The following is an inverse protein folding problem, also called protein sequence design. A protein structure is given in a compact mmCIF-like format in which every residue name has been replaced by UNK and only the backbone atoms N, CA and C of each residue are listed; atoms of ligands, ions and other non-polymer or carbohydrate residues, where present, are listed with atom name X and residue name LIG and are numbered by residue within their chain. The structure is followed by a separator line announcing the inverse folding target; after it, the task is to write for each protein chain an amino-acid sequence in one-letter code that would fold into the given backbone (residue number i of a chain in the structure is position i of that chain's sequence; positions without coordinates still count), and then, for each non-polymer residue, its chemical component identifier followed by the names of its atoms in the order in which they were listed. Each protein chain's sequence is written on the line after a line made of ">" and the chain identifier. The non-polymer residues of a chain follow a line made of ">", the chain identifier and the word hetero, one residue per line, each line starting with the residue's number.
data_IF_188697232880
#
_entry.id   IF_188697232880
#
_cell.length_a   1.000
_cell.length_b   1.000
_cell.length_c   1.000
_cell.angle_alpha   90.00
_cell.angle_beta   90.00
_cell.angle_gamma   90.00
#
_symmetry.space_group_name_H-M   'P 1'
#
loop_
_entity.id
_entity.type
_entity.pdbx_description
1 polymer ?
#
# COMPACT_ATOMS: atom_id res chain seq x y z
N UNK A 1 12.30 -3.15 14.60
CA UNK A 1 12.02 -1.83 13.97
C UNK A 1 10.66 -1.58 12.62
N UNK A 2 10.00 -1.35 12.80
CA UNK A 2 8.93 -1.33 12.17
C UNK A 2 9.20 -0.75 10.90
N UNK A 3 9.09 -1.14 9.64
CA UNK A 3 9.61 -0.77 8.13
C UNK A 3 8.31 0.08 7.78
N UNK A 4 8.77 1.06 7.25
CA UNK A 4 8.35 2.19 6.66
C UNK A 4 7.69 1.78 5.70
N UNK A 5 6.33 1.82 4.95
CA UNK A 5 5.86 1.19 3.78
C UNK A 5 4.71 2.54 2.97
N UNK A 6 4.68 2.09 1.92
CA UNK A 6 3.16 2.56 1.56
C UNK A 6 2.60 1.47 1.01
N UNK A 7 0.90 1.42 1.21
CA UNK A 7 0.01 0.47 1.06
C UNK A 7 -0.80 1.06 0.08
N UNK A 8 -1.73 0.95 -0.85
CA UNK A 8 -2.34 1.49 -2.03
C UNK A 8 -3.10 0.57 -3.08
N UNK A 9 -3.93 1.49 -3.98
CA UNK A 9 -4.22 1.19 -5.16
C UNK A 9 -3.57 1.65 -6.25
N UNK A 10 -3.72 0.98 -7.45
CA UNK A 10 -3.32 1.81 -8.43
C UNK A 10 -3.77 1.06 -9.99
N UNK A 11 -4.42 2.12 -10.73
CA UNK A 11 -5.55 2.06 -11.82
C UNK A 11 -5.34 2.81 -13.15
N UNK A 12 -5.25 2.08 -14.42
CA UNK A 12 -5.16 3.04 -15.30
C UNK A 12 -5.94 4.14 -15.72
N UNK A 13 -4.89 5.36 -15.82
CA UNK A 13 -5.69 6.66 -16.02
C UNK A 13 -6.09 6.57 -17.48
N UNK A 14 -6.80 7.53 -17.78
CA UNK A 14 -7.71 7.92 -19.02
C UNK A 14 -6.40 8.68 -19.50
N UNK A 15 -5.58 9.47 -19.42
CA UNK A 15 -4.02 10.07 -19.82
C UNK A 15 -3.44 9.24 -20.02
N UNK A 16 -2.98 7.99 -20.06
CA UNK A 16 -2.26 7.34 -20.16
C UNK A 16 -1.47 7.07 -18.78
N UNK A 17 -0.52 6.14 -18.49
CA UNK A 17 -0.51 5.76 -17.04
C UNK A 17 -1.19 5.26 -16.21
N UNK A 18 -0.74 5.37 -15.05
CA UNK A 18 -1.41 4.62 -13.72
C UNK A 18 -1.42 5.88 -12.52
N UNK A 19 -3.39 6.16 -12.30
CA UNK A 19 -3.11 7.14 -11.09
C UNK A 19 -3.00 6.13 -10.08
N UNK A 20 -2.05 6.43 -8.59
CA UNK A 20 -2.04 5.85 -7.94
C UNK A 20 -2.89 6.43 -6.57
N UNK A 21 -3.17 5.50 -5.75
CA UNK A 21 -4.07 5.88 -4.25
C UNK A 21 -3.07 5.49 -3.34
N UNK A 22 -2.15 6.19 -2.35
CA UNK A 22 -1.70 5.11 -1.16
C UNK A 22 -1.79 5.71 0.00
N UNK A 23 -1.27 5.21 1.18
CA UNK A 23 -1.25 5.45 2.61
C UNK A 23 -0.06 5.03 2.83
N UNK A 24 1.11 6.37 3.72
CA UNK A 24 2.25 5.71 4.13
C UNK A 24 1.72 5.63 5.76
N UNK A 25 2.63 4.10 5.83
CA UNK A 25 2.59 3.52 7.27
C UNK A 25 4.03 2.95 7.85
N UNK A 26 3.76 2.86 8.74
CA UNK A 26 5.33 1.75 9.47
C UNK A 26 4.30 0.23 9.85
N UNK A 27 4.72 -0.24 8.78
CA UNK A 27 4.72 -2.22 9.76
C UNK A 27 5.32 -2.83 10.50
N UNK A 28 5.18 -3.81 11.50
CA UNK A 28 5.85 -4.44 12.24
C UNK A 28 5.99 -5.41 11.23
N UNK A 29 6.88 -6.00 10.94
CA UNK A 29 7.44 -7.39 10.47
C UNK A 29 8.53 -6.89 9.28
N UNK A 30 8.46 -8.45 8.49
CA UNK A 30 9.09 -8.53 7.22
C UNK A 30 8.81 -8.44 5.99
N UNK A 31 9.15 -7.71 4.88
CA UNK A 31 8.42 -7.68 3.52
C UNK A 31 7.85 -8.36 2.84
N UNK A 32 9.01 -9.86 3.00
CA UNK A 32 8.09 -11.10 2.23
C UNK A 32 6.82 -11.22 3.36
N UNK A 33 6.84 -11.47 4.35
CA UNK A 33 5.55 -11.76 5.24
C UNK A 33 4.70 -10.74 5.42
N UNK A 34 4.63 -9.39 4.92
CA UNK A 34 3.49 -8.36 4.03
C UNK A 34 3.19 -8.83 3.14
N UNK A 35 3.44 -9.28 2.07
CA UNK A 35 3.54 -9.63 0.64
C UNK A 35 3.01 -10.72 1.00
N UNK A 36 3.34 -11.54 0.92
CA UNK A 36 2.19 -13.11 1.59
C UNK A 36 0.73 -13.10 2.21
N UNK A 37 0.58 -12.01 3.10
CA UNK A 37 -0.53 -11.72 3.84
C UNK A 37 -1.48 -10.85 2.84
N UNK A 38 -0.61 -9.91 1.95
CA UNK A 38 -1.36 -9.10 1.21
C UNK A 38 -2.18 -9.99 0.07
N UNK A 39 -1.41 -10.84 -0.66
CA UNK A 39 -1.30 -11.58 -1.86
C UNK A 39 -2.94 -12.33 -1.61
N UNK A 40 -3.03 -13.16 0.13
CA UNK A 40 -3.46 -14.17 0.41
C UNK A 40 -4.80 -13.70 0.55
N UNK A 41 -5.06 -12.57 1.44
CA UNK A 41 -6.25 -12.32 1.90
C UNK A 41 -6.82 -11.25 1.77
N UNK A 42 -5.86 -10.00 0.79
CA UNK A 42 -6.32 -8.79 0.49
C UNK A 42 -6.74 -8.43 -0.54
N UNK A 43 -8.12 -8.23 -1.07
CA UNK A 43 -8.90 -8.33 -2.16
C UNK A 43 -8.85 -6.70 -2.16
N UNK A 44 -9.74 -5.93 -3.43
CA UNK A 44 -9.40 -4.54 -3.86
C UNK A 44 -10.50 -3.84 -2.87
N UNK A 45 -11.72 -4.27 -2.06
CA UNK A 45 -12.27 -4.26 -1.70
C UNK A 45 -11.83 -3.61 0.00
N UNK A 46 -11.25 -4.91 0.33
CA UNK A 46 -10.29 -4.66 1.75
C UNK A 46 -8.94 -3.64 1.65
N UNK A 47 -8.41 -3.26 0.36
CA UNK A 47 -7.18 -2.52 0.37
C UNK A 47 -8.20 -0.96 0.38
N UNK A 48 -9.25 -0.72 -0.19
CA UNK A 48 -10.30 0.36 0.37
C UNK A 48 -10.68 0.84 1.05
N UNK A 49 -10.85 -0.30 2.34
CA UNK A 49 -11.18 -0.27 3.46
C UNK A 49 -9.86 0.08 4.31
N UNK A 50 -8.52 -0.44 3.79
CA UNK A 50 -7.42 -0.17 4.70
C UNK A 50 -7.31 0.97 4.31
N UNK A 51 -7.16 1.94 3.33
CA UNK A 51 -7.26 3.39 3.35
C UNK A 51 -7.69 3.77 3.61
N UNK A 52 -9.40 3.33 3.94
CA UNK A 52 -9.89 4.54 4.79
C UNK A 52 -9.85 4.59 6.35
N UNK A 53 -9.09 3.48 6.92
CA UNK A 53 -8.55 3.42 8.39
C UNK A 53 -8.09 4.51 8.89
N UNK A 54 -6.72 4.96 8.13
CA UNK A 54 -5.42 5.35 8.57
C UNK A 54 -4.28 4.62 8.76
N UNK A 55 -3.46 4.66 10.15
CA UNK A 55 -2.04 4.09 9.76
C UNK A 55 -2.70 2.66 10.16
N UNK A 56 -1.81 1.78 9.66
CA UNK A 56 -1.64 0.58 9.86
C UNK A 56 -0.23 0.35 10.55
N UNK A 57 -0.23 -0.32 11.90
CA UNK A 57 0.97 -1.70 12.75
C UNK A 57 1.22 -2.29 12.04
N UNK A 58 0.21 -3.40 11.71
CA UNK A 58 0.33 -4.67 11.84
C UNK A 58 -0.88 -5.08 10.36
N UNK A 59 -0.40 -6.28 9.60
CA UNK A 59 -1.16 -6.72 8.87
C UNK A 59 -1.36 -8.48 9.48
N UNK A 60 -2.63 -8.31 9.15
CA UNK A 60 -3.02 -9.90 10.04
C UNK A 60 -3.67 -10.96 8.75
N UNK A 61 -3.80 -12.09 8.96
CA UNK A 61 -4.17 -13.15 7.84
C UNK A 61 -6.02 -12.86 7.72
N UNK A 62 -6.57 -11.99 8.22
CA UNK A 62 -7.67 -11.08 8.47
C UNK A 62 -7.83 -10.02 8.38
N UNK A 63 -8.36 -9.48 7.30
CA UNK A 63 -8.36 -7.75 6.70
C UNK A 63 -9.55 -7.16 7.93
N UNK A 64 -10.69 -7.61 7.84
CA UNK A 64 -11.86 -7.36 9.26
C UNK A 64 -10.96 -6.88 10.58
N UNK A 65 -10.30 -7.82 10.99
CA UNK A 65 -9.15 -7.92 12.23
C UNK A 65 -8.14 -6.31 12.21
N UNK A 66 -7.47 -6.76 11.07
CA UNK A 66 -6.64 -5.31 10.76
C UNK A 66 -7.13 -3.78 10.76
N UNK A 67 -8.45 -3.91 10.06
CA UNK A 67 -9.28 -2.76 10.32
C UNK A 67 -10.04 -2.41 11.74
N UNK A 68 -10.75 -3.28 12.37
CA UNK A 68 -11.10 -2.99 13.81
C UNK A 68 -9.50 -2.81 14.32
N UNK A 69 -8.55 -3.63 14.41
CA UNK A 69 -7.23 -2.92 15.60
C UNK A 69 -6.84 -1.68 15.39
N UNK A 70 -6.71 -1.49 13.67
CA UNK A 70 -6.21 -0.42 13.57
C UNK A 70 -6.77 1.38 13.79
N UNK A 71 -8.48 1.16 13.39
CA UNK A 71 -9.31 2.19 14.35
C UNK A 71 -9.30 2.78 15.84
N UNK A 72 -8.41 1.92 16.52
CA UNK A 72 -8.47 2.42 17.65
C UNK A 72 -7.58 3.64 17.94
N UNK A 73 -6.48 4.09 17.10
CA UNK A 73 -4.92 4.49 17.94
C UNK A 73 -5.00 5.82 16.94
N UNK A 74 -5.02 6.33 15.50
CA UNK A 74 -4.31 6.98 14.85
C UNK A 74 -5.05 7.75 13.55
N UNK A 75 -4.89 8.56 13.68
CA UNK A 75 -5.94 9.73 12.43
C UNK A 75 -4.82 10.47 11.65
N UNK A 76 -3.16 10.07 11.78
CA UNK A 76 -2.20 11.06 10.83
C UNK A 76 -1.97 10.53 9.53
N UNK A 77 -2.42 9.17 9.19
CA UNK A 77 -1.88 9.03 8.02
C UNK A 77 -1.59 9.79 6.69
N UNK A 78 -0.39 9.71 6.20
CA UNK A 78 -0.45 10.92 4.65
C UNK A 78 -1.00 10.01 3.58
N UNK A 79 -2.23 10.25 4.03
CA UNK A 79 -2.63 10.35 2.05
C UNK A 79 -2.28 10.78 1.20
N UNK A 80 -1.95 10.31 -0.24
CA UNK A 80 -1.21 10.64 -1.23
C UNK A 80 -2.41 10.14 -2.17
N UNK A 81 -2.14 10.91 -3.81
CA UNK A 81 -3.66 10.67 -4.67
C UNK A 81 -2.35 11.10 -5.60
N UNK A 82 -1.95 10.51 -6.91
CA UNK A 82 -1.68 10.84 -7.87
C UNK A 82 -2.15 10.72 -8.87
N UNK A 83 -2.26 11.53 -9.98
CA UNK A 83 -2.60 11.19 -11.77
C UNK A 83 -1.64 10.33 -12.41
N UNK A 84 -0.41 10.24 -12.50
CA UNK A 84 0.60 9.20 -12.81
C UNK A 84 1.47 8.71 -11.60
N UNK A 85 2.10 7.52 -12.31
CA UNK A 85 2.75 6.66 -11.56
C UNK A 85 4.13 7.07 -11.71
N UNK A 86 4.52 7.85 -12.17
CA UNK A 86 5.68 9.16 -12.21
C UNK A 86 5.46 9.85 -10.57
N UNK A 87 4.55 10.37 -10.91
CA UNK A 87 4.89 11.75 -9.69
C UNK A 87 4.87 10.60 -8.58
N UNK A 88 4.23 9.48 -8.06
CA UNK A 88 4.40 8.31 -7.01
C UNK A 88 5.85 7.69 -6.88
N UNK A 89 6.11 7.38 -7.91
CA UNK A 89 7.68 6.85 -7.90
C UNK A 89 8.49 8.23 -7.69
N UNK A 90 8.40 9.06 -8.10
CA UNK A 90 9.49 9.74 -7.83
C UNK A 90 9.02 10.58 -5.88
N UNK A 91 7.73 10.83 -5.77
CA UNK A 91 7.96 10.48 -4.31
C UNK A 91 8.22 9.51 -3.39
N UNK A 92 8.14 8.59 -4.16
CA UNK A 92 8.82 7.01 -2.81
C UNK A 92 10.32 6.99 -2.82
N UNK A 93 10.89 7.54 -3.86
CA UNK A 93 12.24 7.87 -4.04
C UNK A 93 13.03 8.82 -2.65
N UNK A 94 12.46 9.61 -2.90
CA UNK A 94 12.48 10.76 -1.73
C UNK A 94 12.15 10.58 -0.21
N UNK A 95 11.02 9.41 -0.10
CA UNK A 95 9.93 9.26 1.27
C UNK A 95 11.55 8.56 2.12
N UNK A 96 11.09 8.03 3.34
CA UNK A 96 11.62 7.31 4.26
C UNK A 96 11.26 5.49 4.43
N UNK A 97 10.23 5.87 3.18
CA UNK A 97 9.42 4.57 3.01
C UNK A 97 10.60 2.99 2.46
N UNK A 98 10.79 2.16 2.65
CA UNK A 98 11.87 1.42 2.40
C UNK A 98 10.85 0.14 1.15
N UNK A 99 9.51 0.22 1.28
CA UNK A 99 8.44 -0.13 0.21
C UNK A 99 7.13 0.06 -0.40
N UNK A 100 6.57 -0.03 -1.17
CA UNK A 100 5.46 -0.09 -1.27
C UNK A 100 4.44 -0.87 -2.00
N UNK A 101 3.52 -1.42 -1.90
CA UNK A 101 2.52 -2.54 -2.51
C UNK A 101 0.76 -2.04 -2.90
N UNK A 102 1.39 -2.13 -4.04
CA UNK A 102 -0.26 -1.12 -4.82
C UNK A 102 -0.75 -2.49 -5.23
N UNK A 103 -2.31 -2.51 -4.87
CA UNK A 103 -2.91 -3.31 -5.84
C UNK A 103 -3.62 -2.70 -7.38
N UNK A 104 -3.45 -3.62 -8.09
CA UNK A 104 -3.55 -3.32 -9.38
C UNK A 104 -5.06 -3.62 -9.49
N UNK A 105 -5.98 -2.48 -10.04
CA UNK A 105 -7.16 -2.47 -9.76
C UNK A 105 -8.04 -3.10 -11.25
N UNK A 106 -7.43 -2.98 -12.13
CA UNK A 106 -7.33 -3.28 -13.57
C UNK A 106 -7.11 -5.15 -13.87
N UNK A 107 -6.00 -5.44 -13.26
CA UNK A 107 -5.24 -6.69 -13.42
C UNK A 107 -6.01 -7.37 -11.90
N UNK A 108 -6.60 -6.63 -10.95
CA UNK A 108 -6.84 -7.39 -9.65
C UNK A 108 -5.98 -7.91 -9.22
N UNK A 109 -4.18 -7.88 -9.19
CA UNK A 109 -2.99 -8.33 -8.46
C UNK A 109 -2.24 -7.03 -7.81
N UNK A 110 -1.75 -7.96 -7.03
CA UNK A 110 -0.76 -6.79 -6.01
C UNK A 110 1.04 -6.69 -7.28
N UNK A 111 1.28 -5.29 -6.65
CA UNK A 111 2.64 -5.25 -7.21
C UNK A 111 3.32 -4.41 -5.71
N UNK A 112 4.73 -4.73 -5.94
CA UNK A 112 5.52 -4.00 -4.56
C UNK A 112 6.66 -3.14 -5.92
N UNK A 113 7.19 -2.32 -5.00
CA UNK A 113 8.20 -1.61 -5.06
C UNK A 113 8.81 -1.17 -4.24
N UNK A 114 10.30 -1.22 -4.62
CA UNK A 114 11.36 -0.91 -3.39
C UNK A 114 12.53 -0.02 -3.86
N UNK A 115 13.59 0.77 -3.25
CA UNK A 115 14.23 1.90 -3.96
C UNK A 115 15.04 1.09 -4.76
N UNK A 116 15.35 -0.09 -4.68
CA UNK A 116 16.86 -0.76 -5.42
C UNK A 116 15.74 -1.73 -6.57
N UNK A 117 14.27 -1.96 -6.73
CA UNK A 117 13.62 -2.22 -7.92
C UNK A 117 12.68 -1.38 -8.19
N UNK A 118 12.15 -2.22 -9.73
CA UNK A 118 11.35 -1.25 -10.10
C UNK A 118 10.15 -1.76 -10.18
N UNK A 119 8.56 -1.51 -10.14
CA UNK A 119 7.43 -2.10 -9.89
C UNK A 119 7.27 -3.52 -10.08
N UNK A 120 7.04 -4.40 -9.45
CA UNK A 120 7.11 -6.06 -9.27
C UNK A 120 6.26 -6.99 -8.96
N UNK A 121 5.20 -7.66 -9.60
CA UNK A 121 4.54 -8.43 -9.65
C UNK A 121 4.72 -9.01 -7.87
N UNK A 122 3.69 -8.98 -7.26
CA UNK A 122 4.01 -10.17 -5.92
C UNK A 122 3.08 -11.76 -6.36
#
# INVERSE_FOLDING_TARGET
>A
MATQAYIGTMKKSANGGYAVHTLQLGIDGYPEYAGDILTRYYNAKDVNNLLAVGDIRELFSSPAKTIKTQNRYYNDAKRHYFNSDIQFCQLFQTSTAEYAYLFNLDEQRWYYLSHHTSLQPL
#
